data_IF_036218366057
#
_entry.id   IF_036218366057
#
_cell.length_a   1.000
_cell.length_b   1.000
_cell.length_c   1.000
_cell.angle_alpha   90.00
_cell.angle_beta   90.00
_cell.angle_gamma   90.00
#
_symmetry.space_group_name_H-M   'P 1'
#
loop_
_entity.id
_entity.type
_entity.pdbx_description
1 polymer ?
#
# COMPACT_ATOMS: atom_id res chain seq x y z
N UNK A 1 -38.83 21.87 -11.51
CA UNK A 1 -38.59 22.60 -11.86
C UNK A 1 -38.24 24.25 -10.82
N UNK A 2 -37.99 25.01 -10.99
CA UNK A 2 -37.64 25.83 -10.00
C UNK A 2 -38.17 27.10 -10.53
N UNK A 3 -39.26 27.76 -9.50
CA UNK A 3 -40.12 29.15 -9.46
C UNK A 3 -39.28 30.15 -9.17
N UNK A 4 -40.01 31.01 -9.47
CA UNK A 4 -39.13 33.04 -8.66
C UNK A 4 -40.46 33.00 -7.60
N UNK A 5 -39.66 34.08 -6.80
CA UNK A 5 -40.50 34.40 -6.25
C UNK A 5 -42.56 35.15 -6.35
N UNK A 6 -42.28 35.43 -7.51
CA UNK A 6 -43.68 35.76 -7.64
C UNK A 6 -44.38 34.86 -8.62
N UNK A 7 -44.35 33.84 -8.72
CA UNK A 7 -45.15 32.38 -9.42
C UNK A 7 -46.06 31.92 -8.53
N UNK A 8 -47.53 31.63 -10.10
CA UNK A 8 -48.23 30.92 -9.43
C UNK A 8 -48.34 29.59 -9.74
N UNK A 9 -48.12 28.33 -9.04
CA UNK A 9 -47.89 27.14 -8.99
C UNK A 9 -48.97 26.72 -10.10
N UNK A 10 -50.36 27.04 -9.94
CA UNK A 10 -51.67 27.01 -10.87
C UNK A 10 -51.60 27.45 -12.18
N UNK A 11 -51.18 28.45 -12.65
CA UNK A 11 -50.77 28.83 -13.93
C UNK A 11 -49.49 28.06 -15.12
N UNK A 12 -48.73 27.64 -13.76
CA UNK A 12 -47.63 26.14 -14.34
C UNK A 12 -48.48 25.19 -14.74
N UNK A 13 -49.28 24.66 -13.80
CA UNK A 13 -50.21 23.36 -13.60
C UNK A 13 -51.06 23.64 -14.99
N UNK A 14 -52.16 24.85 -15.11
CA UNK A 14 -53.00 24.97 -16.50
C UNK A 14 -52.04 24.85 -17.41
N UNK A 15 -50.77 24.82 -17.65
CA UNK A 15 -49.59 24.78 -18.95
C UNK A 15 -49.28 23.44 -18.68
N UNK A 16 -49.01 22.73 -17.99
CA UNK A 16 -48.62 21.30 -17.89
C UNK A 16 -49.91 20.33 -18.38
N UNK A 17 -51.00 21.13 -18.01
CA UNK A 17 -52.01 20.17 -18.55
C UNK A 17 -52.58 20.19 -19.44
N UNK A 18 -52.66 21.69 -20.10
CA UNK A 18 -52.69 21.63 -21.77
C UNK A 18 -52.31 20.96 -22.81
N UNK A 19 -50.99 20.50 -22.27
CA UNK A 19 -50.36 19.87 -23.35
C UNK A 19 -50.22 18.28 -22.82
N UNK A 20 -50.49 17.91 -21.72
CA UNK A 20 -50.21 16.43 -21.02
C UNK A 20 -51.64 16.58 -19.64
N UNK A 21 -52.73 16.20 -20.60
CA UNK A 21 -53.77 16.40 -19.44
C UNK A 21 -54.29 15.28 -18.45
N UNK A 22 -53.31 14.61 -18.38
CA UNK A 22 -53.28 13.57 -17.52
C UNK A 22 -52.06 13.63 -16.42
N UNK A 23 -51.07 14.56 -16.78
CA UNK A 23 -50.01 14.88 -15.63
C UNK A 23 -50.20 15.23 -14.14
N UNK A 24 -49.93 14.44 -13.08
CA UNK A 24 -50.02 14.69 -12.02
C UNK A 24 -49.00 15.78 -11.26
N UNK A 25 -49.38 16.68 -10.69
CA UNK A 25 -48.61 17.06 -9.65
C UNK A 25 -48.12 16.38 -8.53
N UNK A 26 -47.10 16.05 -8.47
CA UNK A 26 -46.71 15.34 -7.80
C UNK A 26 -45.59 15.95 -6.10
N UNK A 27 -45.27 17.17 -6.14
CA UNK A 27 -44.63 18.26 -4.52
C UNK A 27 -44.44 19.34 -5.25
N UNK A 28 -44.44 20.15 -4.10
CA UNK A 28 -43.80 21.43 -4.08
C UNK A 28 -43.59 21.41 -2.96
N UNK A 29 -42.17 21.74 -2.99
CA UNK A 29 -41.18 22.02 -1.93
C UNK A 29 -39.85 23.40 -2.13
N UNK A 30 -39.60 24.11 -1.56
CA UNK A 30 -38.70 24.92 -1.24
C UNK A 30 -38.96 25.53 -2.84
N UNK A 31 -39.98 26.01 -3.58
CA UNK A 31 -39.64 26.76 -4.38
C UNK A 31 -39.48 25.91 -6.12
N UNK A 32 -39.36 24.91 -5.73
CA UNK A 32 -39.69 23.93 -6.57
C UNK A 32 -40.72 22.88 -6.43
N UNK A 33 -41.56 22.80 -8.48
CA UNK A 33 -42.56 22.12 -8.73
C UNK A 33 -42.20 20.80 -9.32
N UNK A 34 -42.03 19.58 -9.03
CA UNK A 34 -42.33 18.28 -9.59
C UNK A 34 -43.46 17.90 -10.22
N UNK A 35 -43.87 17.66 -12.08
CA UNK A 35 -44.87 16.91 -12.04
C UNK A 35 -44.57 15.59 -12.36
N UNK A 36 -45.39 14.65 -12.25
CA UNK A 36 -45.30 13.25 -12.96
C UNK A 36 -46.38 12.99 -14.13
N UNK A 37 -45.11 13.09 -15.40
CA UNK A 37 -45.80 12.91 -16.73
C UNK A 37 -46.06 11.43 -16.93
N UNK A 38 -47.16 11.47 -17.94
CA UNK A 38 -47.20 10.37 -18.37
C UNK A 38 -46.26 9.72 -19.71
N UNK A 39 -46.29 7.96 -19.63
CA UNK A 39 -45.35 7.61 -20.62
C UNK A 39 -45.17 8.10 -21.84
N UNK A 40 -46.52 8.81 -22.52
CA UNK A 40 -46.40 9.34 -23.56
C UNK A 40 -45.25 10.52 -24.31
N UNK A 41 -44.58 9.87 -24.60
CA UNK A 41 -43.23 10.62 -25.11
C UNK A 41 -43.41 11.29 -25.91
N UNK A 42 -44.35 11.60 -27.05
CA UNK A 42 -44.77 12.12 -27.95
C UNK A 42 -44.84 13.68 -28.17
N UNK A 43 -45.58 13.83 -26.96
CA UNK A 43 -46.17 15.16 -26.36
C UNK A 43 -45.14 15.35 -25.44
N UNK A 44 -43.65 14.99 -24.88
CA UNK A 44 -43.01 15.96 -24.48
C UNK A 44 -42.57 16.99 -24.85
N UNK A 45 -41.66 16.68 -26.20
CA UNK A 45 -41.33 17.39 -26.99
C UNK A 45 -42.14 19.21 -26.84
N UNK A 46 -43.32 19.06 -27.57
CA UNK A 46 -44.52 20.25 -27.47
C UNK A 46 -44.47 21.27 -25.84
N UNK A 47 -44.23 20.14 -25.13
CA UNK A 47 -44.94 21.01 -23.71
C UNK A 47 -43.07 21.74 -23.06
N UNK A 48 -42.19 20.81 -23.40
CA UNK A 48 -41.03 21.47 -23.10
C UNK A 48 -40.99 23.28 -24.27
N UNK A 49 -41.31 22.92 -25.19
CA UNK A 49 -40.90 23.73 -26.59
C UNK A 49 -42.27 25.08 -25.83
N UNK A 50 -43.42 24.65 -25.22
CA UNK A 50 -43.99 25.93 -24.55
C UNK A 50 -43.88 26.02 -23.30
N UNK A 51 -43.21 25.58 -22.78
CA UNK A 51 -42.52 26.09 -21.17
C UNK A 51 -41.23 26.62 -21.43
N UNK A 52 -40.58 26.50 -22.68
CA UNK A 52 -39.67 27.35 -23.26
C UNK A 52 -39.77 28.73 -23.54
N UNK A 53 -40.97 28.65 -24.24
CA UNK A 53 -41.34 30.32 -24.98
C UNK A 53 -41.79 30.77 -24.00
N UNK A 54 -42.72 30.17 -23.02
CA UNK A 54 -43.76 31.04 -21.66
C UNK A 54 -42.48 30.92 -20.49
N UNK A 55 -41.61 30.97 -20.19
CA UNK A 55 -40.30 30.59 -19.23
C UNK A 55 -40.43 32.19 -18.54
N UNK A 56 -40.83 33.21 -19.02
CA UNK A 56 -40.54 34.20 -18.07
C UNK A 56 -41.72 34.62 -17.77
N UNK A 57 -43.01 34.69 -18.31
CA UNK A 57 -44.15 34.48 -18.13
C UNK A 57 -45.09 34.35 -17.33
N UNK A 58 -44.30 33.11 -16.87
CA UNK A 58 -44.21 31.55 -15.91
C UNK A 58 -44.00 31.50 -14.67
N UNK A 59 -42.98 32.30 -14.57
CA UNK A 59 -41.95 32.78 -13.41
C UNK A 59 -41.03 31.62 -13.18
N UNK A 60 -40.75 30.98 -14.05
CA UNK A 60 -39.94 29.35 -13.89
C UNK A 60 -38.51 29.42 -14.74
N UNK A 61 -37.26 29.64 -13.28
CA UNK A 61 -36.05 29.69 -13.68
C UNK A 61 -35.39 28.73 -14.74
N UNK A 62 -35.83 27.40 -14.15
CA UNK A 62 -35.21 26.66 -14.75
C UNK A 62 -35.69 25.08 -14.51
N UNK A 63 -36.11 24.26 -15.62
CA UNK A 63 -36.83 23.12 -15.54
C UNK A 63 -36.08 22.17 -16.40
N UNK A 64 -36.25 20.85 -16.16
CA UNK A 64 -35.84 19.32 -16.78
C UNK A 64 -36.77 18.48 -16.97
N UNK A 65 -36.00 17.25 -17.83
CA UNK A 65 -37.30 16.03 -17.82
C UNK A 65 -36.03 15.20 -16.94
N UNK A 66 -36.59 14.46 -16.32
CA UNK A 66 -35.70 13.41 -15.59
C UNK A 66 -36.64 11.87 -15.76
N UNK A 67 -35.93 11.07 -16.05
CA UNK A 67 -36.07 9.78 -15.91
C UNK A 67 -36.64 9.24 -14.25
N UNK A 68 -38.14 8.45 -14.31
CA UNK A 68 -37.70 7.66 -12.77
C UNK A 68 -36.88 6.81 -12.58
N UNK A 69 -36.17 6.39 -12.03
CA UNK A 69 -35.11 5.45 -11.59
C UNK A 69 -35.80 4.56 -10.75
N UNK A 70 -35.45 3.48 -10.42
CA UNK A 70 -35.87 2.17 -9.61
C UNK A 70 -35.66 2.26 -8.48
N UNK A 71 -34.56 3.27 -8.28
CA UNK A 71 -34.56 3.97 -6.37
C UNK A 71 -36.15 4.36 -6.50
N UNK A 72 -36.31 5.21 -6.95
CA UNK A 72 -37.39 6.09 -6.80
C UNK A 72 -38.52 6.02 -7.03
N UNK A 73 -38.88 4.31 -7.70
CA UNK A 73 -40.23 3.34 -7.96
C UNK A 73 -40.18 3.23 -6.42
N UNK A 74 -38.76 2.52 -5.38
CA UNK A 74 -38.85 1.30 -4.89
C UNK A 74 -39.43 2.21 -3.32
N UNK A 75 -38.65 3.34 -3.51
CA UNK A 75 -38.72 4.29 -2.21
C UNK A 75 -40.47 4.57 -2.03
N UNK A 76 -41.02 5.17 -3.65
CA UNK A 76 -42.77 5.50 -3.61
C UNK A 76 -43.25 4.19 -3.35
N UNK A 77 -43.24 2.93 -3.37
CA UNK A 77 -44.13 1.82 -3.05
C UNK A 77 -44.24 1.94 -1.67
N UNK A 78 -43.23 1.96 -0.99
CA UNK A 78 -42.86 2.18 0.56
C UNK A 78 -43.52 3.49 1.17
N UNK A 79 -43.41 4.51 0.30
CA UNK A 79 -44.65 5.32 0.85
C UNK A 79 -46.10 5.41 0.61
N UNK A 80 -46.52 4.60 0.12
CA UNK A 80 -48.04 4.51 -0.61
C UNK A 80 -48.22 3.50 0.35
N UNK A 81 -47.67 2.26 1.38
CA UNK A 81 -48.05 1.27 1.99
C UNK A 81 -48.51 1.92 3.57
N UNK A 82 -47.65 3.18 3.48
CA UNK A 82 -47.79 4.07 4.98
C UNK A 82 -48.97 4.90 5.31
N UNK A 83 -49.98 5.14 3.80
CA UNK A 83 -50.95 5.76 4.19
C UNK A 83 -52.73 5.39 3.65
N UNK A 84 -53.24 3.75 3.73
CA UNK A 84 -54.22 3.71 3.32
C UNK A 84 -54.66 2.36 4.58
N UNK A 85 -54.99 3.24 5.81
CA UNK A 85 -56.29 3.27 6.84
C UNK A 85 -57.23 3.89 6.03
N UNK A 86 -58.27 4.10 5.36
CA UNK A 86 -59.72 3.96 5.11
C UNK A 86 -60.39 3.63 3.86
N UNK A 87 -60.55 2.77 4.04
CA UNK A 87 -62.13 1.79 3.19
C UNK A 87 -61.92 1.85 1.67
N UNK A 88 -62.24 0.65 0.77
CA UNK A 88 -62.28 0.04 -0.29
C UNK A 88 -63.35 0.14 -0.99
N UNK A 89 -63.64 -0.51 -2.50
CA UNK A 89 -63.03 -0.72 -3.40
C UNK A 89 -63.04 -0.46 -4.73
N UNK A 90 -62.25 -0.69 -6.01
CA UNK A 90 -62.29 -1.32 -7.45
C UNK A 90 -61.38 -2.19 -7.27
N UNK A 91 -61.36 -2.98 -7.76
CA UNK A 91 -60.46 -4.72 -7.85
C UNK A 91 -60.23 -4.13 -9.35
N UNK A 92 -59.23 -3.78 -9.05
CA UNK A 92 -58.01 -4.61 -10.69
C UNK A 92 -57.24 -5.70 -10.69
N UNK A 93 -58.31 -6.59 -11.00
CA UNK A 93 -57.94 -7.99 -10.70
C UNK A 93 -56.65 -8.15 -11.91
N UNK A 94 -55.83 -8.66 -12.10
CA UNK A 94 -54.60 -9.10 -13.57
C UNK A 94 -55.45 -10.37 -13.64
N UNK A 95 -56.04 -10.46 -14.63
CA UNK A 95 -56.26 -12.42 -14.94
C UNK A 95 -54.55 -12.66 -15.57
N UNK A 96 -54.45 -13.55 -14.74
CA UNK A 96 -53.30 -14.43 -15.62
C UNK A 96 -53.60 -15.16 -16.79
N UNK A 97 -53.20 -14.37 -17.88
CA UNK A 97 -53.17 -15.21 -19.05
C UNK A 97 -51.60 -14.75 -19.56
N UNK A 98 -50.45 -15.73 -19.58
CA UNK A 98 -48.64 -15.29 -20.47
C UNK A 98 -48.65 -14.08 -20.95
N UNK A 99 -47.79 -13.52 -19.66
CA UNK A 99 -46.96 -12.16 -20.04
C UNK A 99 -45.61 -12.77 -20.85
N UNK A 100 -45.90 -12.15 -21.84
CA UNK A 100 -44.63 -11.94 -22.84
C UNK A 100 -43.80 -10.50 -21.86
N UNK A 101 -42.54 -11.07 -21.74
CA UNK A 101 -41.31 -9.81 -21.16
C UNK A 101 -41.06 -8.72 -22.17
N UNK A 102 -41.59 -7.51 -22.35
CA UNK A 102 -41.48 -6.27 -23.19
C UNK A 102 -39.94 -5.87 -22.47
N UNK A 103 -38.59 -6.10 -22.43
CA UNK A 103 -37.69 -6.06 -22.93
C UNK A 103 -37.17 -5.71 -24.06
N UNK A 104 -37.12 -4.59 -24.57
CA UNK A 104 -36.47 -3.90 -26.03
C UNK A 104 -36.07 -4.65 -27.29
N UNK A 105 -37.21 -4.75 -28.45
CA UNK A 105 -37.10 -5.26 -29.39
C UNK A 105 -37.56 -6.42 -29.54
N UNK A 106 -39.16 -6.22 -29.45
CA UNK A 106 -40.16 -8.11 -30.36
C UNK A 106 -40.70 -7.31 -31.79
N UNK A 107 -40.22 -7.56 -32.51
CA UNK A 107 -40.92 -7.30 -34.16
C UNK A 107 -41.89 -8.17 -34.44
N UNK A 108 -43.24 -8.66 -33.30
CA UNK A 108 -44.19 -9.24 -33.79
C UNK A 108 -45.60 -8.07 -34.31
N UNK A 109 -45.20 -7.66 -35.41
CA UNK A 109 -46.81 -7.83 -35.91
C UNK A 109 -45.88 -7.97 -37.56
N UNK A 110 -47.15 -9.47 -38.30
CA UNK A 110 -46.96 -9.62 -38.79
C UNK A 110 -48.61 -8.61 -39.42
N UNK A 111 -47.90 -7.94 -40.92
CA UNK A 111 -49.19 -7.80 -42.06
C UNK A 111 -49.56 -6.14 -41.83
N UNK A 112 -48.68 -5.13 -42.33
CA UNK A 112 -48.97 -4.05 -42.23
C UNK A 112 -47.85 -3.12 -43.04
N UNK A 113 -48.09 -3.33 -44.59
CA UNK A 113 -46.65 -2.53 -45.59
C UNK A 113 -46.72 -1.29 -45.46
N UNK A 114 -45.07 -1.33 -44.37
CA UNK A 114 -44.17 -0.21 -44.88
C UNK A 114 -43.18 -0.51 -44.87
N UNK A 115 -42.15 0.09 -45.64
CA UNK A 115 -40.65 -0.10 -46.35
C UNK A 115 -40.33 0.30 -46.01
N UNK A 116 -39.21 -0.92 -45.57
CA UNK A 116 -38.20 -0.59 -44.88
C UNK A 116 -36.56 -0.65 -44.95
N UNK A 117 -35.54 0.36 -45.92
CA UNK A 117 -34.09 0.41 -46.60
C UNK A 117 -33.47 0.00 -45.76
N UNK A 118 -33.00 -1.30 -45.23
CA UNK A 118 -31.82 -1.91 -44.36
C UNK A 118 -31.38 -3.22 -45.32
N UNK A 119 -32.02 -3.77 -46.48
CA UNK A 119 -31.23 -4.93 -46.73
C UNK A 119 -30.09 -4.15 -47.09
N UNK A 120 -28.93 -4.65 -46.08
CA UNK A 120 -27.72 -4.27 -47.00
C UNK A 120 -26.89 -4.90 -45.41
N UNK A 121 -26.63 -6.30 -44.96
CA UNK A 121 -25.53 -6.88 -44.22
C UNK A 121 -25.64 -7.99 -43.75
N UNK A 122 -25.30 -9.45 -44.79
CA UNK A 122 -24.66 -10.66 -44.21
C UNK A 122 -26.21 -11.54 -43.76
N UNK A 123 -25.97 -12.45 -44.60
CA UNK A 123 -27.08 -13.80 -44.48
C UNK A 123 -26.20 -14.49 -43.46
N UNK A 124 -26.08 -13.73 -42.27
CA UNK A 124 -25.61 -15.00 -41.15
C UNK A 124 -26.86 -14.92 -39.90
N UNK A 125 -27.53 -16.36 -40.17
CA UNK A 125 -28.35 -16.83 -39.26
C UNK A 125 -27.39 -16.76 -37.67
N UNK A 126 -28.13 -15.52 -37.14
CA UNK A 126 -27.38 -15.96 -35.64
C UNK A 126 -28.04 -16.67 -34.61
N UNK A 127 -27.58 -17.86 -34.24
CA UNK A 127 -27.67 -18.79 -33.10
C UNK A 127 -27.95 -18.18 -31.64
N UNK A 128 -28.54 -17.87 -31.26
CA UNK A 128 -29.14 -17.43 -29.63
C UNK A 128 -28.28 -18.58 -28.75
N UNK A 129 -27.26 -18.65 -28.28
CA UNK A 129 -26.29 -19.01 -27.34
C UNK A 129 -26.75 -18.66 -26.34
N UNK A 130 -26.97 -20.01 -25.13
CA UNK A 130 -27.26 -20.02 -23.89
C UNK A 130 -26.38 -20.71 -23.02
N UNK A 131 -26.56 -20.20 -22.19
CA UNK A 131 -25.50 -20.68 -20.45
C UNK A 131 -23.80 -20.18 -20.58
N UNK A 132 -23.37 -21.09 -20.61
CA UNK A 132 -21.39 -20.24 -20.07
C UNK A 132 -21.14 -19.59 -21.07
N UNK A 133 -21.42 -20.41 -22.25
CA UNK A 133 -21.14 -19.99 -23.98
C UNK A 133 -21.17 -18.08 -23.89
N UNK A 134 -22.32 -18.27 -23.40
CA UNK A 134 -23.36 -16.67 -23.72
C UNK A 134 -21.98 -15.88 -22.78
N UNK A 135 -21.44 -16.68 -21.44
CA UNK A 135 -20.91 -15.62 -20.75
C UNK A 135 -19.51 -15.30 -21.08
N UNK A 136 -19.11 -16.41 -21.83
CA UNK A 136 -17.62 -16.33 -22.89
C UNK A 136 -17.86 -14.70 -24.12
N UNK A 137 -19.01 -15.11 -24.75
CA UNK A 137 -19.25 -14.11 -25.49
C UNK A 137 -19.15 -12.62 -24.93
N UNK A 138 -20.24 -12.24 -23.86
CA UNK A 138 -19.90 -11.39 -22.76
C UNK A 138 -18.42 -10.61 -22.41
N UNK A 139 -17.97 -11.88 -22.17
CA UNK A 139 -16.82 -11.30 -21.58
C UNK A 139 -15.87 -10.95 -22.83
N UNK A 140 -15.78 -11.47 -24.26
CA UNK A 140 -15.35 -11.17 -25.52
C UNK A 140 -15.34 -10.03 -25.97
N UNK A 141 -16.99 -9.90 -25.99
CA UNK A 141 -17.13 -8.42 -26.45
C UNK A 141 -16.66 -7.35 -25.45
N UNK A 142 -16.81 -7.33 -24.09
CA UNK A 142 -16.07 -6.09 -22.77
C UNK A 142 -14.78 -6.09 -23.36
N UNK A 143 -13.87 -7.10 -23.75
CA UNK A 143 -12.41 -7.05 -24.15
C UNK A 143 -12.52 -6.30 -25.48
N UNK A 144 -13.04 -6.74 -26.44
CA UNK A 144 -13.28 -5.74 -27.84
C UNK A 144 -13.75 -4.37 -27.76
N UNK A 145 -14.70 -4.43 -27.11
CA UNK A 145 -15.43 -2.82 -26.55
C UNK A 145 -14.07 -2.19 -25.99
N UNK A 146 -13.56 -2.66 -25.03
CA UNK A 146 -12.51 -2.11 -24.07
C UNK A 146 -11.34 -1.80 -25.29
N UNK A 147 -10.89 -2.63 -25.98
CA UNK A 147 -9.58 -2.86 -27.33
C UNK A 147 -9.98 -1.41 -28.36
N UNK A 148 -11.25 -1.75 -28.37
CA UNK A 148 -11.52 -0.42 -29.64
C UNK A 148 -11.51 1.03 -29.06
N UNK A 149 -12.18 1.10 -27.85
CA UNK A 149 -12.25 2.48 -26.80
C UNK A 149 -10.88 2.75 -26.64
N UNK A 150 -9.76 1.74 -26.22
CA UNK A 150 -8.61 2.15 -26.12
C UNK A 150 -7.95 2.44 -27.28
N UNK A 151 -7.88 1.95 -28.44
CA UNK A 151 -7.25 1.86 -29.81
C UNK A 151 -7.55 3.82 -30.29
N UNK A 152 -8.77 3.77 -30.13
CA UNK A 152 -9.38 5.40 -30.64
C UNK A 152 -8.94 6.34 -29.18
N UNK A 153 -8.91 6.22 -28.23
CA UNK A 153 -7.90 6.92 -27.49
C UNK A 153 -6.67 7.23 -27.28
N UNK A 154 -6.03 6.13 -28.01
CA UNK A 154 -4.37 5.86 -27.60
C UNK A 154 -4.05 7.02 -27.91
N UNK A 155 -4.39 7.70 -29.27
CA UNK A 155 -3.23 9.20 -29.26
C UNK A 155 -3.63 10.30 -28.37
N UNK A 156 -4.92 9.94 -27.37
CA UNK A 156 -4.83 11.04 -26.49
C UNK A 156 -4.05 10.84 -25.47
N UNK A 157 -3.64 9.68 -25.13
CA UNK A 157 -2.96 8.60 -23.79
C UNK A 157 -1.31 9.10 -24.58
N UNK A 158 -0.73 9.50 -25.84
CA UNK A 158 0.56 9.56 -26.27
C UNK A 158 0.64 10.58 -26.42
N UNK A 159 -0.25 12.16 -26.77
CA UNK A 159 -0.22 13.14 -26.97
C UNK A 159 -0.25 13.52 -24.63
N UNK A 160 -0.73 13.05 -24.44
CA UNK A 160 -0.84 13.34 -23.19
C UNK A 160 1.13 13.19 -22.32
N UNK A 161 1.67 12.19 -23.03
CA UNK A 161 2.57 11.78 -22.12
C UNK A 161 4.00 12.49 -23.43
N UNK A 162 3.33 12.93 -24.42
CA UNK A 162 4.36 13.39 -25.48
C UNK A 162 4.78 14.83 -25.36
N UNK A 163 3.70 15.98 -24.80
CA UNK A 163 4.00 16.99 -24.94
C UNK A 163 4.76 17.90 -23.24
N UNK A 164 6.37 17.48 -23.72
CA UNK A 164 7.15 17.88 -22.74
C UNK A 164 7.88 18.76 -23.87
N UNK A 165 7.06 19.65 -24.12
CA UNK A 165 7.98 20.96 -25.31
C UNK A 165 7.19 21.60 -25.97
N UNK A 166 6.38 22.51 -24.73
CA UNK A 166 6.08 24.10 -25.73
C UNK A 166 4.86 24.50 -25.14
N UNK A 167 5.55 26.00 -24.32
CA UNK A 167 4.54 27.34 -23.72
C UNK A 167 4.32 27.07 -22.47
N UNK A 168 4.25 27.87 -21.69
CA UNK A 168 4.31 28.18 -20.18
C UNK A 168 2.19 28.82 -20.25
N UNK A 169 1.99 28.37 -19.47
CA UNK A 169 0.79 29.49 -18.88
C UNK A 169 -0.65 28.36 -18.56
N UNK A 170 -1.27 26.59 -18.17
CA UNK A 170 -1.88 26.78 -17.57
C UNK A 170 -1.19 25.10 -16.37
N UNK A 171 -1.26 25.40 -15.39
CA UNK A 171 -0.99 23.97 -14.43
C UNK A 171 -2.67 23.61 -14.20
N UNK A 172 -2.50 22.84 -15.00
CA UNK A 172 -3.42 21.97 -14.38
C UNK A 172 -2.85 20.43 -15.01
N UNK A 173 -2.61 19.66 -13.54
CA UNK A 173 -1.44 18.48 -12.92
C UNK A 173 -2.52 17.42 -13.75
N UNK A 174 -3.26 16.74 -14.67
CA UNK A 174 -2.99 15.77 -15.60
C UNK A 174 -2.23 15.36 -15.93
N UNK A 175 -0.81 15.38 -15.93
CA UNK A 175 -0.12 15.02 -16.84
C UNK A 175 0.80 13.63 -16.48
N UNK A 176 0.62 13.43 -15.13
CA UNK A 176 1.61 12.83 -14.61
C UNK A 176 1.13 11.07 -13.98
N UNK A 177 -0.62 11.00 -14.19
CA UNK A 177 -1.44 9.85 -13.35
C UNK A 177 -0.72 8.63 -13.58
N UNK A 178 -0.55 7.92 -15.43
CA UNK A 178 0.01 7.47 -15.88
C UNK A 178 1.30 6.98 -15.85
N UNK A 179 2.62 7.74 -15.62
CA UNK A 179 3.93 7.87 -14.93
C UNK A 179 4.32 6.90 -13.96
N UNK A 180 3.29 8.12 -12.79
CA UNK A 180 4.01 7.75 -11.28
C UNK A 180 4.13 6.14 -10.86
N UNK A 181 3.20 5.01 -11.53
CA UNK A 181 3.52 3.84 -10.86
C UNK A 181 5.01 2.82 -11.32
N UNK A 182 5.28 3.87 -12.95
CA UNK A 182 6.22 3.22 -13.43
C UNK A 182 7.70 4.05 -13.28
N UNK A 183 7.65 5.17 -12.40
CA UNK A 183 8.70 6.23 -11.80
C UNK A 183 8.93 5.08 -10.38
N UNK A 184 8.15 5.27 -10.02
CA UNK A 184 7.47 4.85 -8.80
C UNK A 184 8.18 3.34 -8.42
N UNK A 185 8.44 2.37 -9.57
CA UNK A 185 8.49 1.57 -9.57
C UNK A 185 10.32 1.24 -9.95
N UNK A 186 10.20 1.95 -10.87
CA UNK A 186 12.04 2.27 -11.02
C UNK A 186 12.57 2.78 -10.06
N UNK A 187 12.26 3.70 -9.01
CA UNK A 187 12.84 4.32 -7.83
C UNK A 187 13.19 3.74 -6.86
N UNK A 188 12.11 2.55 -6.33
CA UNK A 188 12.04 1.13 -5.96
C UNK A 188 13.16 0.13 -6.25
N UNK A 189 13.41 0.05 -7.36
CA UNK A 189 14.36 -0.86 -8.20
C UNK A 189 16.27 -0.36 -8.49
N UNK A 190 15.90 1.24 -8.21
CA UNK A 190 17.23 1.83 -7.96
C UNK A 190 18.11 1.82 -6.38
N UNK A 191 16.47 2.09 -5.97
CA UNK A 191 16.84 2.11 -4.30
C UNK A 191 16.98 0.72 -3.57
N UNK A 192 16.85 -0.55 -4.50
CA UNK A 192 16.80 -1.86 -4.07
C UNK A 192 18.29 -2.04 -4.87
N UNK A 193 18.59 -1.84 -5.99
CA UNK A 193 20.04 -2.27 -6.37
C UNK A 193 21.00 -1.12 -5.88
N UNK A 194 21.31 -0.17 -4.60
CA UNK A 194 22.04 0.49 -4.48
C UNK A 194 22.27 -0.06 -2.58
N UNK A 195 21.08 -0.44 -2.23
CA UNK A 195 20.45 -1.42 -0.85
C UNK A 195 20.99 -3.05 -1.03
N UNK A 196 20.94 -3.31 -2.16
CA UNK A 196 21.81 -4.47 -1.95
C UNK A 196 23.30 -4.79 -1.73
N UNK A 197 24.37 -3.98 -1.36
CA UNK A 197 25.22 -3.59 -0.90
C UNK A 197 25.33 -4.46 0.17
N UNK A 198 24.90 -4.83 1.50
CA UNK A 198 25.13 -5.58 2.59
C UNK A 198 24.74 -7.26 2.17
N UNK A 199 26.07 -7.17 1.34
CA UNK A 199 27.18 -8.69 1.16
C UNK A 199 28.29 -8.29 1.78
N UNK A 200 28.57 -7.16 2.40
CA UNK A 200 29.80 -6.85 3.41
C UNK A 200 29.56 -7.99 3.89
N UNK A 201 30.65 -8.63 4.23
CA UNK A 201 31.21 -9.84 4.90
C UNK A 201 32.23 -9.03 5.99
N UNK A 202 31.41 -9.38 7.49
CA UNK A 202 31.92 -8.50 8.51
C UNK A 202 32.69 -8.46 9.05
N UNK A 203 34.03 -7.62 9.29
CA UNK A 203 35.61 -7.39 9.24
C UNK A 203 35.51 -8.47 10.26
N UNK A 204 36.96 -9.34 10.15
CA UNK A 204 37.74 -9.74 10.97
C UNK A 204 37.33 -9.34 12.37
N UNK A 205 36.98 -9.94 13.70
CA UNK A 205 37.63 -9.57 14.57
C UNK A 205 39.12 -9.55 15.63
N UNK A 206 39.88 -8.92 15.88
CA UNK A 206 40.87 -9.25 16.19
C UNK A 206 40.69 -9.48 18.01
N UNK A 207 41.19 -10.54 18.77
CA UNK A 207 41.16 -10.57 19.89
C UNK A 207 41.93 -10.07 20.66
N UNK A 208 42.04 -9.12 20.93
CA UNK A 208 42.87 -7.60 22.04
C UNK A 208 41.70 -7.58 23.04
N UNK A 209 42.15 -7.24 24.54
CA UNK A 209 41.34 -6.59 25.17
C UNK A 209 40.69 -5.50 24.89
N UNK A 210 40.93 -4.93 23.64
CA UNK A 210 40.47 -3.46 23.27
C UNK A 210 39.17 -3.58 22.14
N UNK A 211 38.61 -4.72 22.55
CA UNK A 211 37.10 -5.70 21.93
C UNK A 211 36.02 -4.98 22.97
N UNK A 212 36.60 -4.79 24.14
CA UNK A 212 35.76 -4.38 25.24
C UNK A 212 35.45 -2.84 25.26
N UNK A 213 34.23 -2.02 24.85
CA UNK A 213 34.32 -0.71 25.18
C UNK A 213 34.28 -0.16 26.56
N UNK A 214 34.17 -1.58 27.54
CA UNK A 214 34.23 -0.97 29.01
C UNK A 214 35.89 -1.36 29.69
N UNK A 215 35.88 -0.21 30.56
CA UNK A 215 37.65 -0.32 30.98
C UNK A 215 37.58 -1.81 31.71
N UNK A 216 38.70 -3.12 30.86
CA UNK A 216 38.33 -4.22 31.94
C UNK A 216 39.74 -3.64 32.64
N UNK A 217 39.34 -4.77 34.34
CA UNK A 217 40.17 -4.65 35.21
C UNK A 217 40.49 -6.31 35.24
N UNK A 218 41.77 -6.65 35.47
CA UNK A 218 42.47 -7.95 34.99
C UNK A 218 42.95 -7.93 36.73
N UNK A 219 43.26 -9.06 37.48
CA UNK A 219 44.04 -9.67 38.67
C UNK A 219 45.21 -10.36 37.72
N UNK A 220 46.08 -10.45 38.78
CA UNK A 220 47.60 -11.11 38.05
C UNK A 220 47.82 -11.43 39.62
N UNK A 221 48.66 -12.52 39.38
CA UNK A 221 49.47 -13.41 40.46
C UNK A 221 50.55 -14.22 40.06
N UNK A 222 51.81 -14.02 40.87
CA UNK A 222 52.89 -14.89 40.46
C UNK A 222 53.58 -15.26 42.04
N UNK A 223 53.86 -16.66 41.73
CA UNK A 223 54.87 -17.21 42.35
C UNK A 223 56.44 -16.32 42.68
N UNK A 224 56.76 -16.34 43.80
CA UNK A 224 58.73 -15.63 43.74
C UNK A 224 59.17 -16.20 42.38
N UNK A 225 60.04 -14.99 41.87
CA UNK A 225 60.92 -15.36 40.79
C UNK A 225 60.13 -15.75 39.54
N UNK A 226 58.85 -15.02 39.41
CA UNK A 226 57.87 -14.96 38.32
C UNK A 226 57.43 -13.79 38.01
N UNK A 227 57.87 -12.56 38.71
CA UNK A 227 57.82 -11.08 38.44
C UNK A 227 57.97 -10.85 36.87
N UNK A 228 58.86 -11.00 36.58
CA UNK A 228 58.78 -10.84 34.50
C UNK A 228 57.72 -11.23 34.02
N UNK A 229 57.34 -12.35 34.17
CA UNK A 229 55.94 -12.63 33.45
C UNK A 229 54.58 -11.71 34.13
N UNK A 230 55.03 -11.32 34.99
CA UNK A 230 53.63 -10.08 35.70
C UNK A 230 53.70 -8.90 34.93
N UNK A 231 55.29 -8.41 34.70
CA UNK A 231 55.53 -7.68 33.60
C UNK A 231 55.37 -7.27 32.59
N UNK A 232 55.88 -8.55 31.84
CA UNK A 232 55.08 -8.86 30.42
C UNK A 232 53.48 -9.23 30.19
N UNK A 233 52.55 -9.68 31.18
CA UNK A 233 51.22 -9.46 31.13
C UNK A 233 50.67 -8.19 31.19
N UNK A 234 51.37 -7.04 32.14
CA UNK A 234 51.09 -5.96 32.19
C UNK A 234 50.75 -4.89 31.22
N UNK A 235 52.14 -4.98 30.21
CA UNK A 235 52.30 -4.33 29.02
C UNK A 235 51.14 -4.87 27.79
N UNK A 236 50.52 -5.96 27.76
CA UNK A 236 49.65 -6.55 26.93
C UNK A 236 48.67 -5.74 26.94
N UNK A 237 48.21 -4.96 28.08
CA UNK A 237 47.45 -3.84 27.92
C UNK A 237 47.60 -2.69 27.78
N UNK A 238 46.03 -2.28 26.79
CA UNK A 238 46.29 -0.61 26.93
C UNK A 238 45.71 0.16 27.55
N UNK A 239 46.10 2.02 27.26
CA UNK A 239 45.64 3.10 28.42
C UNK A 239 44.40 2.75 28.86
N UNK A 240 43.72 2.02 28.66
CA UNK A 240 42.46 2.10 29.22
C UNK A 240 41.99 0.67 30.35
N UNK A 241 43.13 0.03 30.22
CA UNK A 241 42.72 -1.25 30.97
C UNK A 241 43.28 -1.60 32.02
N UNK A 242 42.80 -2.20 33.13
CA UNK A 242 43.71 -1.65 34.90
C UNK A 242 44.32 -3.03 35.14
N UNK A 243 45.24 -3.76 35.58
CA UNK A 243 46.00 -4.61 35.96
C UNK A 243 46.71 -4.44 37.38
N UNK A 244 45.96 -5.36 38.37
CA UNK A 244 46.17 -5.56 39.38
C UNK A 244 46.82 -6.81 40.23
N UNK A 245 47.94 -6.27 40.86
CA UNK A 245 48.47 -7.96 41.53
C UNK A 245 48.20 -8.27 42.76
N UNK A 246 47.52 -9.36 43.01
CA UNK A 246 47.06 -10.14 44.06
C UNK A 246 47.58 -11.41 44.71
N UNK A 247 47.40 -11.52 46.18
CA UNK A 247 48.30 -13.38 46.35
C UNK A 247 47.25 -13.89 45.90
N UNK A 248 46.00 -13.97 45.56
CA UNK A 248 45.14 -14.84 45.23
C UNK A 248 44.30 -14.23 44.38
N UNK A 249 44.33 -14.61 42.50
CA UNK A 249 42.88 -13.55 42.31
C UNK A 249 41.46 -14.68 42.54
N UNK A 250 41.21 -16.09 43.00
CA UNK A 250 40.11 -16.44 42.93
C UNK A 250 39.60 -15.69 44.35
N UNK A 251 40.38 -15.29 45.21
CA UNK A 251 39.88 -14.97 46.50
C UNK A 251 39.47 -13.12 46.09
N UNK A 252 40.09 -12.45 45.29
CA UNK A 252 40.09 -11.08 44.89
C UNK A 252 38.77 -11.26 44.16
N UNK A 253 38.67 -12.32 43.12
CA UNK A 253 37.58 -12.66 42.33
C UNK A 253 36.11 -12.29 42.65
N UNK A 254 36.44 -13.54 43.69
CA UNK A 254 35.04 -13.75 44.99
C UNK A 254 34.95 -12.50 45.57
N UNK A 255 35.51 -11.61 46.16
CA UNK A 255 35.76 -10.69 46.90
C UNK A 255 34.53 -9.08 46.00
N UNK A 256 35.43 -9.22 44.56
CA UNK A 256 34.54 -8.24 43.58
C UNK A 256 33.63 -8.25 42.85
N UNK A 257 33.17 -9.89 43.53
CA UNK A 257 31.78 -10.61 42.90
C UNK A 257 30.83 -10.12 43.87
N UNK A 258 31.41 -10.23 45.48
CA UNK A 258 30.26 -9.54 46.76
C UNK A 258 30.06 -8.32 46.26
N UNK A 259 31.41 -7.07 45.96
CA UNK A 259 31.33 -6.05 46.40
C UNK A 259 29.75 -5.24 45.33
N UNK A 260 30.16 -5.94 43.83
CA UNK A 260 29.25 -5.32 42.93
C UNK A 260 29.40 -6.57 42.09
N UNK A 261 28.40 -7.23 41.55
CA UNK A 261 28.18 -8.50 40.58
C UNK A 261 27.85 -8.04 39.19
N UNK A 262 27.50 -6.69 39.13
CA UNK A 262 27.22 -6.39 37.98
C UNK A 262 28.47 -5.63 37.20
N UNK A 263 28.84 -4.48 38.11
CA UNK A 263 30.33 -4.27 37.84
C UNK A 263 31.35 -5.21 37.75
N UNK A 264 31.62 -6.58 38.69
CA UNK A 264 32.20 -7.74 38.10
C UNK A 264 32.04 -8.33 36.69
N UNK A 265 30.84 -8.45 36.50
CA UNK A 265 30.16 -9.07 35.36
C UNK A 265 31.04 -8.02 33.59
N UNK A 266 31.28 -6.86 34.05
CA UNK A 266 31.42 -6.08 33.20
C UNK A 266 32.72 -6.01 32.79
N UNK A 267 33.48 -5.86 34.15
CA UNK A 267 34.91 -5.72 33.95
C UNK A 267 35.73 -6.15 34.34
N UNK A 268 35.77 -7.74 35.12
CA UNK A 268 36.60 -8.72 35.13
C UNK A 268 36.78 -9.90 34.07
N UNK A 269 36.62 -9.30 33.01
CA UNK A 269 36.29 -10.40 31.84
C UNK A 269 37.39 -11.41 32.19
N UNK A 270 38.78 -11.39 32.40
CA UNK A 270 40.00 -12.07 32.39
C UNK A 270 41.11 -11.65 33.57
N UNK A 271 41.29 -12.72 34.11
CA UNK A 271 42.82 -12.61 34.95
C UNK A 271 43.44 -13.92 34.77
N UNK A 272 44.73 -13.53 35.80
CA UNK A 272 45.80 -14.32 35.10
C UNK A 272 46.60 -14.95 36.70
N UNK A 273 47.25 -16.53 36.30
CA UNK A 273 48.28 -16.68 37.39
C UNK A 273 49.25 -17.24 36.95
N UNK A 274 50.31 -17.16 37.37
CA UNK A 274 51.89 -17.62 36.86
C UNK A 274 52.21 -18.52 38.21
N UNK A 275 52.02 -19.75 38.47
CA UNK A 275 52.32 -20.56 39.38
C UNK A 275 53.70 -20.92 39.11
N UNK A 276 54.97 -21.48 39.96
CA UNK A 276 56.07 -21.93 40.00
C UNK A 276 56.05 -23.30 40.66
N UNK A 277 55.70 -24.91 39.86
CA UNK A 277 55.77 -25.70 39.96
C UNK A 277 56.83 -26.84 40.03
N UNK A 278 57.58 -27.78 40.75
CA UNK A 278 58.65 -28.11 40.98
C UNK A 278 59.40 -28.58 39.77
N UNK A 279 58.71 -28.87 38.54
CA UNK A 279 58.79 -29.38 37.34
C UNK A 279 58.80 -28.19 36.09
N UNK A 280 57.81 -27.23 36.52
CA UNK A 280 57.21 -27.12 35.32
C UNK A 280 56.54 -25.43 35.93
N UNK A 281 56.23 -24.52 34.78
CA UNK A 281 55.78 -23.38 35.57
C UNK A 281 54.17 -23.12 34.87
N UNK A 282 53.20 -23.49 35.68
CA UNK A 282 51.80 -23.44 35.15
C UNK A 282 51.17 -22.01 35.34
N UNK A 283 51.00 -21.64 34.03
CA UNK A 283 50.19 -20.58 33.77
C UNK A 283 48.73 -20.84 33.27
N UNK A 284 47.94 -20.05 34.69
CA UNK A 284 46.65 -20.14 34.56
C UNK A 284 46.10 -19.39 34.03
N UNK A 285 44.70 -19.22 33.28
CA UNK A 285 44.05 -17.99 33.26
C UNK A 285 42.50 -18.32 33.28
N UNK A 286 42.02 -17.29 34.25
CA UNK A 286 40.49 -17.23 33.98
C UNK A 286 39.37 -16.56 33.17
N UNK A 287 38.72 -16.99 32.50
CA UNK A 287 37.78 -16.30 31.68
C UNK A 287 36.54 -16.21 31.91
N UNK A 288 35.74 -15.00 31.98
CA UNK A 288 34.27 -15.00 32.07
C UNK A 288 33.51 -15.75 31.35
N UNK A 289 32.09 -16.30 31.31
CA UNK A 289 31.63 -16.85 30.25
C UNK A 289 30.24 -15.72 29.43
N UNK A 290 30.35 -14.64 30.38
CA UNK A 290 29.60 -14.26 30.33
C UNK A 290 29.55 -12.99 28.52
N UNK A 291 30.78 -12.02 29.06
CA UNK A 291 31.48 -11.57 27.64
C UNK A 291 32.08 -12.72 26.41
N UNK A 292 31.53 -12.21 25.52
CA UNK A 292 31.78 -12.99 23.87
C UNK A 292 33.20 -13.19 23.93
N UNK A 293 34.22 -14.02 23.60
CA UNK A 293 35.24 -14.20 23.34
C UNK A 293 36.30 -14.21 24.15
N UNK A 294 36.33 -13.87 25.60
CA UNK A 294 36.95 -13.91 26.68
C UNK A 294 38.17 -15.05 26.63
N UNK A 295 37.39 -16.14 26.94
CA UNK A 295 38.79 -17.67 26.35
C UNK A 295 39.49 -17.25 25.54
N UNK A 296 38.99 -17.03 23.61
CA UNK A 296 40.20 -16.51 23.07
C UNK A 296 41.49 -15.56 23.04
N UNK A 297 40.60 -14.27 23.84
CA UNK A 297 41.41 -13.09 23.94
C UNK A 297 42.06 -13.62 25.66
N UNK A 298 42.02 -14.01 26.29
CA UNK A 298 42.82 -14.53 27.76
C UNK A 298 43.81 -15.53 27.25
N UNK A 299 43.53 -16.04 26.63
CA UNK A 299 44.67 -17.24 25.80
C UNK A 299 45.67 -16.86 24.82
N UNK A 300 45.16 -15.68 24.19
CA UNK A 300 45.94 -14.83 23.36
C UNK A 300 47.37 -14.16 24.30
N UNK A 301 46.53 -13.48 25.29
CA UNK A 301 47.11 -12.90 26.69
C UNK A 301 48.42 -13.39 26.90
N UNK A 302 47.82 -15.09 27.74
CA UNK A 302 48.61 -15.76 28.07
C UNK A 302 50.21 -16.05 26.81
N UNK A 303 49.93 -16.43 26.51
CA UNK A 303 50.68 -16.52 25.10
C UNK A 303 51.56 -15.83 24.59
N UNK A 304 50.72 -14.53 24.55
CA UNK A 304 52.09 -13.88 24.36
C UNK A 304 52.52 -13.01 25.28
N UNK A 305 52.42 -13.11 26.24
CA UNK A 305 53.22 -13.19 27.62
C UNK A 305 54.79 -14.19 27.58
N UNK A 306 54.04 -15.06 27.29
CA UNK A 306 55.02 -16.32 27.37
C UNK A 306 56.18 -16.19 26.08
N UNK A 307 55.54 -15.66 25.29
CA UNK A 307 56.27 -15.46 23.92
C UNK A 307 57.33 -14.35 24.43
N UNK A 308 56.75 -13.44 24.98
CA UNK A 308 57.85 -11.92 25.31
C UNK A 308 59.15 -12.33 26.40
N UNK A 309 58.63 -13.39 27.20
CA UNK A 309 59.57 -13.98 28.09
C UNK A 309 60.25 -15.06 27.36
N UNK A 310 60.17 -15.79 26.26
CA UNK A 310 60.91 -16.43 25.92
C UNK A 310 62.04 -16.18 24.61
N UNK A 311 61.71 -14.33 24.13
CA UNK A 311 62.08 -13.74 23.09
C UNK A 311 61.96 -12.75 23.38
N UNK A 312 61.88 -11.60 23.37
CA UNK A 312 61.39 -10.23 23.60
C UNK A 312 59.99 -9.47 23.63
N UNK A 313 60.53 -8.34 23.92
CA UNK A 313 58.78 -7.43 23.51
C UNK A 313 58.37 -6.95 22.59
N UNK A 314 59.59 -7.07 21.77
CA UNK A 314 59.25 -6.55 20.23
C UNK A 314 58.47 -7.90 19.89
N UNK A 315 58.58 -8.91 20.37
CA UNK A 315 57.61 -9.88 19.21
C UNK A 315 56.19 -9.80 19.91
N UNK A 316 54.95 -10.27 19.12
CA UNK A 316 53.17 -10.50 19.27
C UNK A 316 52.74 -11.68 18.14
N UNK A 317 52.02 -12.59 19.12
CA UNK A 317 50.70 -12.79 18.09
C UNK A 317 49.70 -12.42 18.59
N UNK A 318 49.28 -12.30 17.11
CA UNK A 318 47.67 -12.15 16.78
C UNK A 318 46.85 -12.83 16.36
N UNK A 319 45.67 -13.03 16.93
CA UNK A 319 44.55 -13.84 16.62
C UNK A 319 43.45 -13.69 16.36
N UNK A 320 42.69 -13.41 15.21
CA UNK A 320 41.77 -12.76 14.37
C UNK A 320 40.84 -14.00 13.73
N UNK A 321 39.37 -13.63 14.58
CA UNK A 321 38.28 -14.09 14.63
C UNK A 321 37.48 -13.82 13.15
N UNK A 322 38.03 -14.70 11.76
CA UNK A 322 37.28 -14.39 11.03
C UNK A 322 35.65 -14.82 11.12
N UNK A 323 34.62 -13.92 10.29
CA UNK A 323 32.91 -14.27 10.65
C UNK A 323 32.56 -15.59 8.94
N UNK A 324 32.32 -16.64 9.73
CA UNK A 324 31.49 -17.50 8.87
C UNK A 324 31.07 -16.86 7.59
N UNK A 325 31.66 -17.78 6.04
CA UNK A 325 30.89 -16.87 4.96
C UNK A 325 29.12 -17.15 5.14
N UNK A 326 29.00 -15.99 4.90
CA UNK A 326 27.31 -15.81 4.75
C UNK A 326 26.45 -17.07 4.03
N UNK A 327 26.04 -18.05 5.10
CA UNK A 327 25.04 -19.21 4.42
C UNK A 327 24.01 -18.55 4.30
N UNK A 328 23.64 -18.88 3.11
CA UNK A 328 22.34 -18.10 2.47
C UNK A 328 20.94 -19.06 2.95
N UNK A 329 21.33 -20.08 4.08
CA UNK A 329 20.24 -21.01 3.84
C UNK A 329 19.72 -20.61 5.82
N UNK A 330 21.10 -19.86 6.79
CA UNK A 330 20.84 -19.05 7.88
C UNK A 330 21.05 -17.80 7.69
N UNK A 331 21.03 -17.05 6.67
CA UNK A 331 20.38 -15.85 6.83
C UNK A 331 19.10 -15.42 7.18
N UNK A 332 19.22 -15.49 8.42
CA UNK A 332 17.63 -15.19 9.44
C UNK A 332 17.28 -14.09 8.28
N UNK A 333 16.03 -14.00 8.07
CA UNK A 333 15.10 -12.83 7.33
C UNK A 333 14.91 -11.80 8.04
N UNK A 334 16.08 -11.48 9.17
CA UNK A 334 16.04 -10.16 9.80
C UNK A 334 16.17 -9.13 8.41
N UNK A 335 16.30 -9.61 7.18
CA UNK A 335 16.19 -8.16 6.33
C UNK A 335 14.55 -7.82 6.75
N UNK A 336 14.62 -7.21 7.53
CA UNK A 336 14.06 -5.46 7.86
C UNK A 336 14.78 -4.72 6.79
N UNK A 337 15.13 -5.66 5.48
CA UNK A 337 15.24 -4.27 4.51
C UNK A 337 14.95 -2.82 4.47
N UNK A 338 15.31 -1.96 4.31
CA UNK A 338 14.12 -0.66 3.51
C UNK A 338 13.33 -1.53 2.78
N UNK A 339 13.94 -1.83 1.63
CA UNK A 339 13.53 -2.42 0.74
C UNK A 339 11.96 -3.05 0.51
N UNK A 340 11.95 -4.17 1.75
CA UNK A 340 10.78 -4.98 2.24
C UNK A 340 9.57 -4.20 2.80
N UNK A 341 9.80 -2.86 2.85
CA UNK A 341 9.24 -1.82 3.69
C UNK A 341 8.39 -1.16 2.81
N UNK A 342 9.27 -0.82 1.86
CA UNK A 342 9.35 0.49 0.72
C UNK A 342 8.31 0.42 -0.21
N UNK A 343 9.17 -1.16 -0.75
CA UNK A 343 8.23 -1.85 -1.46
C UNK A 343 6.69 -2.09 -1.41
N UNK A 344 6.02 -2.17 -0.57
CA UNK A 344 4.78 -2.82 -0.18
C UNK A 344 4.29 -1.08 -0.70
N UNK A 345 4.89 -0.34 0.25
CA UNK A 345 4.00 1.10 0.81
C UNK A 345 4.07 1.93 -0.73
N UNK A 346 4.78 1.95 -1.35
CA UNK A 346 5.02 2.43 -2.45
C UNK A 346 4.54 1.96 -3.38
N UNK A 347 4.01 0.60 -3.65
CA UNK A 347 3.76 0.06 -5.10
C UNK A 347 1.76 0.12 -4.45
N UNK A 348 1.54 0.19 -3.19
CA UNK A 348 -0.47 0.65 -3.16
C UNK A 348 -0.53 1.73 -3.47
N UNK A 349 0.07 3.07 -2.85
CA UNK A 349 0.03 4.03 -3.34
C UNK A 349 0.06 4.55 -5.03
N UNK A 350 1.26 3.33 -5.51
CA UNK A 350 1.16 3.66 -7.18
C UNK A 350 -0.27 2.96 -7.71
N UNK A 351 -0.59 1.96 -7.41
CA UNK A 351 -1.71 1.52 -7.43
C UNK A 351 -3.07 2.46 -7.25
N UNK A 352 -3.08 2.89 -6.22
CA UNK A 352 -3.82 4.01 -6.38
C UNK A 352 -4.05 5.05 -7.13
N UNK A 353 -3.28 5.49 -7.51
CA UNK A 353 -3.31 6.56 -8.31
C UNK A 353 -3.51 5.79 -9.81
N UNK A 354 -3.23 4.47 -10.37
CA UNK A 354 -3.80 3.98 -11.56
C UNK A 354 -5.13 3.95 -11.37
N UNK A 355 -5.66 3.65 -10.04
CA UNK A 355 -6.96 3.50 -10.24
C UNK A 355 -7.82 4.70 -10.46
N UNK A 356 -7.23 5.65 -9.79
CA UNK A 356 -7.93 6.81 -9.82
C UNK A 356 -7.88 7.53 -11.29
N UNK A 357 -6.93 7.38 -12.17
CA UNK A 357 -6.26 7.23 -13.33
C UNK A 357 -7.98 7.25 -14.52
N UNK A 358 -7.81 6.06 -14.27
CA UNK A 358 -9.08 5.56 -14.93
C UNK A 358 -11.10 5.65 -14.75
N UNK A 359 -10.99 6.48 -13.57
CA UNK A 359 -11.97 7.51 -12.90
C UNK A 359 -12.06 8.66 -13.58
N UNK A 360 -11.34 9.11 -13.49
CA UNK A 360 -11.11 11.15 -14.84
C UNK A 360 -11.77 10.77 -16.01
N UNK A 361 -10.90 9.88 -16.47
CA UNK A 361 -11.43 9.46 -17.96
C UNK A 361 -12.49 9.08 -18.01
N UNK A 362 -13.88 8.79 -17.45
CA UNK A 362 -15.32 8.57 -17.16
C UNK A 362 -16.28 9.87 -16.79
N UNK A 363 -15.26 10.96 -16.51
CA UNK A 363 -16.00 12.07 -15.97
C UNK A 363 -15.66 13.32 -16.82
N UNK A 364 -15.09 12.57 -17.73
CA UNK A 364 -15.05 14.15 -19.01
C UNK A 364 -15.87 13.42 -19.79
N UNK A 365 -17.43 13.87 -19.77
CA UNK A 365 -18.43 13.86 -21.82
C UNK A 365 -18.02 14.86 -22.12
N UNK A 366 -17.26 14.66 -23.37
CA UNK A 366 -17.88 16.00 -24.33
C UNK A 366 -18.87 17.13 -24.07
N UNK A 367 -18.77 18.16 -23.72
CA UNK A 367 -19.96 19.38 -23.74
C UNK A 367 -20.15 19.38 -25.06
N UNK A 368 -21.26 19.49 -25.90
CA UNK A 368 -21.58 19.56 -26.50
C UNK A 368 -21.44 20.57 -27.54
#
# INVERSE_FOLDING_TARGET
>A
MIMTEDSSVDSITAEVKKHMPTAALHSVVGGEVTFKLPPDTSLFAPLVDSLSARKEELGVRHFGLSLTTMEQVFLGVSKVMDKEEEQPPEAFTPHEEEGQSHHLGDATVENGIFTDSRQCLSEEKWVKQTGSSLLLQRIKAFFIKRFIYTKRKWPLFITQVGYTGGSSSHSDGSFLQGLVPVVVTIACLLIDRNFNFFTEQEPPLSLTPSVFSTTTFSFVNADPGLENLTSHYKHLFGANHKVEETDNVITSLLQASEENLSKYREQHAFSASFLSKEKHTALKVWAQTVPYHTVGIGTSLVTNTLLRQAMNSSYSITTDNYPFPPNTMWQFTTEFSASSLIYPSMMSLALAFLSASYLVQMVVVPSP
#
